data_IF_066439630285
#
_entry.id   IF_066439630285
#
_cell.length_a   1.000
_cell.length_b   1.000
_cell.length_c   1.000
_cell.angle_alpha   90.00
_cell.angle_beta   90.00
_cell.angle_gamma   90.00
#
_symmetry.space_group_name_H-M   'P 1'
#
loop_
_entity.id
_entity.type
_entity.pdbx_description
1 polymer ?
#
# COMPACT_ATOMS: atom_id res chain seq x y z
N UNK A 1 -6.75 29.22 11.93
CA UNK A 1 -6.32 27.95 11.85
C UNK A 1 -4.84 27.66 12.97
N UNK A 2 -5.06 26.77 13.59
CA UNK A 2 -3.68 26.74 14.95
C UNK A 2 -2.77 25.92 13.74
N UNK A 3 -1.52 26.17 14.39
CA UNK A 3 -0.39 25.93 13.63
C UNK A 3 -0.20 24.54 13.63
N UNK A 4 -0.85 23.30 14.50
CA UNK A 4 -0.88 22.03 14.67
C UNK A 4 -1.57 21.41 13.14
N UNK A 5 -2.89 22.40 12.77
CA UNK A 5 -3.47 21.79 11.68
C UNK A 5 -2.49 21.84 10.70
N UNK A 6 -1.69 22.51 10.20
CA UNK A 6 -0.71 22.60 8.79
C UNK A 6 0.61 21.40 9.05
N UNK A 7 0.10 21.04 10.13
CA UNK A 7 1.98 19.55 10.21
C UNK A 7 1.51 18.52 9.49
N UNK A 8 2.82 18.50 8.95
CA UNK A 8 2.69 17.38 7.45
C UNK A 8 2.46 15.98 8.07
N UNK A 9 2.39 15.08 9.15
CA UNK A 9 1.56 14.00 9.66
C UNK A 9 0.33 14.04 10.17
N UNK A 10 -0.17 15.81 10.13
CA UNK A 10 -1.53 15.58 10.72
C UNK A 10 -2.20 15.87 9.27
N UNK A 11 -1.60 16.81 8.47
CA UNK A 11 -2.27 16.50 6.53
C UNK A 11 -2.49 14.76 6.45
N UNK A 12 -1.59 14.12 6.93
CA UNK A 12 -0.93 12.93 6.03
C UNK A 12 -2.41 12.05 6.45
N UNK A 13 -2.31 11.72 7.81
CA UNK A 13 -3.49 11.10 8.33
C UNK A 13 -4.85 11.81 7.67
N UNK A 14 -5.10 12.91 7.65
CA UNK A 14 -6.38 13.68 7.12
C UNK A 14 -6.74 12.93 6.34
N UNK A 15 -5.58 13.62 4.63
CA UNK A 15 -6.02 13.06 3.41
C UNK A 15 -6.07 11.08 3.32
N UNK A 16 -5.77 10.46 4.12
CA UNK A 16 -5.85 9.06 4.46
C UNK A 16 -7.39 8.75 4.82
N UNK A 17 -7.44 9.24 5.79
CA UNK A 17 -9.04 9.04 6.47
C UNK A 17 -10.11 9.92 6.03
N UNK A 18 -10.28 10.90 5.14
CA UNK A 18 -10.89 11.42 4.03
C UNK A 18 -10.85 10.46 2.91
N UNK A 19 -9.64 9.62 2.44
CA UNK A 19 -9.87 8.76 1.15
C UNK A 19 -10.58 7.52 1.82
N UNK A 20 -10.49 6.99 2.73
CA UNK A 20 -10.86 5.99 3.50
C UNK A 20 -11.99 6.35 3.85
N UNK A 21 -12.34 7.32 3.78
CA UNK A 21 -14.08 7.63 3.95
C UNK A 21 -14.79 7.50 2.88
N UNK A 22 -14.40 7.79 1.73
CA UNK A 22 -14.47 7.88 0.70
C UNK A 22 -14.70 6.55 -0.31
N UNK A 23 -14.11 5.82 -0.14
CA UNK A 23 -14.17 4.24 -0.29
C UNK A 23 -14.97 3.74 0.59
N UNK A 24 -15.22 3.82 1.60
CA UNK A 24 -15.66 2.82 2.54
C UNK A 24 -17.22 3.06 3.43
N UNK A 25 -17.09 4.54 3.58
CA UNK A 25 -18.34 4.86 4.77
C UNK A 25 -19.46 5.31 3.72
N UNK A 26 -20.88 4.77 4.77
CA UNK A 26 -22.22 4.97 4.41
C UNK A 26 -22.47 6.25 4.00
N UNK A 27 -22.01 7.70 4.25
CA UNK A 27 -22.47 8.75 4.22
C UNK A 27 -21.33 9.25 3.26
N UNK A 28 -20.56 8.56 2.38
CA UNK A 28 -19.91 9.56 0.99
C UNK A 28 -20.92 8.57 0.02
N UNK A 29 -21.68 7.85 0.07
CA UNK A 29 -22.58 7.45 -1.05
C UNK A 29 -22.68 8.03 -2.16
N UNK A 30 -23.61 9.09 -1.64
CA UNK A 30 -24.07 10.44 -2.44
C UNK A 30 -22.92 10.72 -3.59
N UNK A 31 -21.90 10.93 -2.91
CA UNK A 31 -20.48 11.30 -3.34
C UNK A 31 -19.79 10.43 -4.51
N UNK A 32 -19.74 8.87 -4.09
CA UNK A 32 -19.50 7.91 -4.66
C UNK A 32 -20.25 7.82 -5.51
N UNK A 33 -21.47 7.91 -5.63
CA UNK A 33 -22.18 8.19 -6.80
C UNK A 33 -22.38 8.99 -8.18
N UNK A 34 -21.96 10.09 -7.23
CA UNK A 34 -21.84 11.31 -8.03
C UNK A 34 -20.30 10.98 -8.67
N UNK A 35 -19.45 10.52 -8.49
CA UNK A 35 -17.89 10.31 -9.00
C UNK A 35 -18.07 9.70 -10.20
N UNK A 36 -18.73 8.20 -10.04
CA UNK A 36 -19.07 6.83 -10.35
C UNK A 36 -20.04 7.12 -11.89
N UNK A 37 -21.11 8.45 -11.76
CA UNK A 37 -21.73 8.84 -12.47
C UNK A 37 -20.67 9.84 -13.68
N UNK A 38 -19.70 10.28 -13.44
CA UNK A 38 -18.83 11.26 -14.15
C UNK A 38 -17.79 10.24 -14.62
N UNK A 39 -18.03 9.27 -14.88
CA UNK A 39 -16.37 7.78 -14.97
C UNK A 39 -15.72 7.87 -14.69
N UNK A 40 -15.46 8.36 -13.50
CA UNK A 40 -13.88 7.93 -12.49
C UNK A 40 -14.10 6.72 -11.58
N UNK A 41 -12.86 6.59 -11.22
CA UNK A 41 -12.86 5.20 -10.47
C UNK A 41 -12.75 5.46 -8.85
N UNK A 42 -13.14 5.25 -8.15
CA UNK A 42 -13.38 5.57 -6.79
C UNK A 42 -11.90 4.84 -6.11
N UNK A 43 -11.25 3.47 -6.78
CA UNK A 43 -10.61 2.92 -5.92
C UNK A 43 -9.51 3.71 -5.76
N UNK A 44 -8.88 4.29 -7.25
CA UNK A 44 -7.80 5.35 -7.17
C UNK A 44 -8.20 6.86 -7.39
N UNK A 45 -8.80 7.41 -6.63
CA UNK A 45 -9.66 8.34 -6.41
C UNK A 45 -9.17 8.86 -5.05
N UNK A 46 -8.46 9.86 -4.94
CA UNK A 46 -8.01 10.51 -3.49
C UNK A 46 -8.48 11.86 -3.41
N UNK A 47 -8.71 11.84 -2.10
CA UNK A 47 -9.53 13.17 -1.50
C UNK A 47 -8.60 14.04 -0.64
N UNK A 48 -7.90 14.91 -1.37
CA UNK A 48 -7.33 15.96 -0.64
C UNK A 48 -7.45 16.92 0.53
N UNK A 49 -9.07 17.28 0.03
CA UNK A 49 -9.74 17.79 1.22
C UNK A 49 -11.30 17.73 0.93
N UNK A 50 -11.89 18.11 2.16
CA UNK A 50 -13.40 18.25 2.33
C UNK A 50 -13.64 19.27 3.53
N UNK A 51 -15.48 19.72 2.99
CA UNK A 51 -15.84 20.50 4.23
C UNK A 51 -16.79 19.63 3.46
N UNK A 52 -18.34 20.26 4.89
CA UNK A 52 -19.51 19.95 5.15
C UNK A 52 -19.55 18.46 5.88
N UNK A 53 -21.15 18.32 6.41
CA UNK A 53 -21.41 17.08 6.83
C UNK A 53 -22.59 16.51 6.89
N UNK A 54 -23.25 16.07 5.41
CA UNK A 54 -22.39 15.41 4.30
C UNK A 54 -21.36 15.62 3.56
N UNK A 55 -20.56 15.30 3.23
CA UNK A 55 -19.19 16.27 2.86
C UNK A 55 -19.85 17.39 1.25
N UNK A 56 -19.66 17.88 1.30
CA UNK A 56 -20.39 18.96 0.17
C UNK A 56 -19.50 19.57 -0.49
N UNK A 57 -18.24 19.63 -0.35
CA UNK A 57 -17.67 20.13 -1.24
C UNK A 57 -15.74 19.55 -0.73
N UNK A 58 -15.54 19.92 -2.09
CA UNK A 58 -13.59 18.94 -1.75
C UNK A 58 -12.96 19.29 -3.19
N UNK A 59 -11.85 18.23 -2.92
CA UNK A 59 -10.90 18.22 -4.11
C UNK A 59 -10.16 16.87 -4.34
N UNK A 60 -11.00 16.25 -5.29
CA UNK A 60 -10.68 15.23 -6.07
C UNK A 60 -9.28 14.99 -7.00
N UNK A 61 -8.47 13.80 -6.68
CA UNK A 61 -7.53 13.85 -7.32
C UNK A 61 -7.15 12.21 -8.02
N UNK A 62 -7.52 12.64 -9.48
CA UNK A 62 -7.74 11.38 -10.00
C UNK A 62 -6.29 10.65 -10.18
N UNK A 63 -6.11 8.87 -10.28
CA UNK A 63 -5.06 8.09 -10.29
C UNK A 63 -4.39 9.33 -11.79
N UNK A 64 -4.83 10.01 -12.96
CA UNK A 64 -4.07 10.73 -14.12
C UNK A 64 -3.49 12.15 -13.53
N UNK A 65 -3.81 12.25 -12.22
CA UNK A 65 -3.45 13.83 -11.68
C UNK A 65 -4.57 14.71 -11.99
N UNK A 66 -5.74 14.02 -12.62
CA UNK A 66 -6.73 15.15 -12.64
C UNK A 66 -6.96 16.22 -11.55
N UNK A 67 -6.96 17.17 -11.52
CA UNK A 67 -7.30 17.67 -10.14
C UNK A 67 -8.72 18.25 -10.20
N UNK A 68 -9.77 17.94 -9.20
CA UNK A 68 -11.38 18.07 -9.64
C UNK A 68 -11.67 19.17 -8.31
N UNK A 69 -12.15 20.06 -8.39
CA UNK A 69 -13.20 20.66 -7.41
C UNK A 69 -14.61 20.64 -7.99
N UNK A 70 -15.16 19.95 -6.78
CA UNK A 70 -16.47 19.64 -6.29
C UNK A 70 -17.39 20.10 -5.74
N UNK A 71 -18.82 20.77 -5.80
CA UNK A 71 -19.85 20.57 -5.12
C UNK A 71 -20.63 19.85 -5.46
N UNK A 72 -21.12 19.40 -4.00
CA UNK A 72 -22.25 18.09 -4.28
C UNK A 72 -23.30 18.38 -3.35
N UNK A 73 -24.50 19.58 -3.48
CA UNK A 73 -25.72 19.48 -2.46
C UNK A 73 -26.08 18.19 -1.13
N UNK A 74 -26.12 18.53 -0.46
CA UNK A 74 -26.41 17.56 0.39
C UNK A 74 -28.26 16.67 0.03
N UNK A 75 -27.60 14.97 -0.55
CA UNK A 75 -28.58 13.82 -0.70
C UNK A 75 -28.35 14.19 -2.25
N UNK A 76 -27.65 14.78 -3.26
CA UNK A 76 -27.71 15.07 -4.65
C UNK A 76 -26.74 14.12 -5.31
N UNK A 77 -26.95 13.17 -6.13
CA UNK A 77 -26.18 12.40 -6.98
C UNK A 77 -25.40 12.57 -8.14
N UNK A 78 -25.29 14.02 -8.13
CA UNK A 78 -24.76 14.51 -9.30
C UNK A 78 -24.37 15.83 -8.73
N UNK A 79 -22.99 16.22 -9.33
CA UNK A 79 -22.02 17.73 -9.10
C UNK A 79 -22.80 18.75 -9.25
N UNK A 80 -23.04 19.89 -8.35
CA UNK A 80 -23.61 21.66 -8.68
C UNK A 80 -22.51 21.81 -9.37
N UNK A 81 -21.33 21.76 -9.25
CA UNK A 81 -20.23 22.28 -9.66
C UNK A 81 -19.01 21.06 -9.49
N UNK A 82 -18.65 21.32 -10.71
CA UNK A 82 -17.16 20.67 -11.31
C UNK A 82 -16.40 21.16 -12.35
N UNK A 83 -15.24 21.03 -11.80
CA UNK A 83 -13.93 22.47 -12.22
C UNK A 83 -12.83 21.73 -12.17
N UNK A 84 -12.29 21.45 -13.36
CA UNK A 84 -11.14 20.54 -13.33
C UNK A 84 -9.68 21.74 -13.62
N UNK A 85 -8.78 21.19 -13.19
CA UNK A 85 -7.20 21.90 -13.04
C UNK A 85 -6.23 21.51 -13.88
N UNK A 86 -5.74 22.51 -14.69
CA UNK A 86 -4.26 21.75 -15.21
C UNK A 86 -3.28 21.35 -14.21
N UNK A 87 -2.93 21.85 -13.06
CA UNK A 87 -1.99 22.10 -12.65
C UNK A 87 -2.12 22.56 -11.40
N UNK A 88 -1.90 22.12 -9.86
CA UNK A 88 -2.20 22.57 -9.04
C UNK A 88 -1.11 24.35 -8.60
N UNK A 89 -2.35 24.72 -8.01
CA UNK A 89 -2.37 26.91 -7.91
C UNK A 89 -1.98 27.03 -6.42
N UNK A 90 -1.71 27.94 -6.12
CA UNK A 90 -1.43 28.68 -4.79
C UNK A 90 -2.69 28.63 -3.99
N UNK A 91 -3.67 29.18 -4.90
CA UNK A 91 -4.96 29.09 -4.31
C UNK A 91 -5.46 27.75 -3.78
N UNK A 92 -5.18 26.95 -4.82
CA UNK A 92 -5.78 25.41 -4.44
C UNK A 92 -5.14 24.82 -3.22
N UNK A 93 -3.45 25.24 -2.88
CA UNK A 93 -2.76 25.16 -1.35
C UNK A 93 -3.00 25.50 -0.43
N UNK A 94 -3.47 26.57 -0.80
CA UNK A 94 -4.02 27.65 0.77
C UNK A 94 -5.39 27.05 0.78
N UNK A 95 -6.50 26.30 -0.04
CA UNK A 95 -7.68 25.73 -0.06
C UNK A 95 -7.89 24.44 0.42
N UNK A 96 -6.93 23.83 0.21
CA UNK A 96 -6.49 22.48 0.52
C UNK A 96 -5.00 21.99 0.81
N UNK A 97 -4.89 21.88 1.94
CA UNK A 97 -3.12 21.89 2.63
C UNK A 97 -2.81 20.68 2.66
N UNK A 98 -3.83 19.93 2.54
CA UNK A 98 -3.32 18.64 2.07
C UNK A 98 -3.10 18.22 0.44
N UNK A 99 -2.99 18.90 -0.18
CA UNK A 99 -2.89 18.87 -1.69
C UNK A 99 -1.92 18.08 -2.03
N UNK A 100 -0.70 18.71 -1.55
CA UNK A 100 0.84 18.05 -2.08
C UNK A 100 1.03 16.56 -1.81
N UNK A 101 0.28 16.36 -0.50
CA UNK A 101 0.43 15.33 0.15
C UNK A 101 -0.27 14.26 -0.72
N UNK A 102 -2.09 14.54 -1.28
CA UNK A 102 -2.94 13.82 -2.03
C UNK A 102 -2.24 13.64 -3.54
N UNK A 103 -1.38 14.41 -4.12
CA UNK A 103 -1.36 14.26 -5.39
C UNK A 103 0.59 13.34 -5.18
N UNK A 104 0.72 13.20 -4.11
CA UNK A 104 1.76 12.31 -3.82
C UNK A 104 1.48 11.07 -3.78
N UNK A 105 0.48 10.68 -3.48
CA UNK A 105 -0.53 9.59 -2.90
C UNK A 105 -1.54 9.18 -4.45
N UNK A 106 -1.95 9.73 -5.26
CA UNK A 106 -2.60 9.77 -6.18
C UNK A 106 -1.53 9.16 -7.24
N UNK A 107 -0.31 9.81 -7.28
CA UNK A 107 0.98 9.20 -8.18
C UNK A 107 1.26 8.37 -8.10
N UNK A 108 1.17 7.74 -6.86
CA UNK A 108 1.79 6.42 -6.10
C UNK A 108 0.39 5.35 -6.63
N UNK A 109 -0.79 5.45 -6.64
CA UNK A 109 -2.01 5.10 -6.73
C UNK A 109 -1.83 5.13 -8.70
N UNK A 110 -1.23 5.71 -9.20
CA UNK A 110 -1.21 5.83 -10.58
C UNK A 110 0.37 4.85 -11.27
N UNK A 111 1.35 5.18 -10.44
CA UNK A 111 2.24 4.05 -10.98
C UNK A 111 1.89 2.82 -10.48
N UNK A 112 1.12 2.44 -9.78
CA UNK A 112 0.49 1.37 -8.69
C UNK A 112 -0.83 1.22 -9.95
N UNK A 113 -1.24 1.58 -9.89
CA UNK A 113 -2.09 1.20 -11.46
C UNK A 113 -2.01 0.85 -12.99
N UNK A 114 -0.28 1.44 -13.16
CA UNK A 114 -0.46 0.99 -14.14
C UNK A 114 0.85 0.44 -14.21
N UNK A 115 1.56 -0.22 -12.91
CA UNK A 115 2.77 -1.26 -12.98
C UNK A 115 2.06 -2.19 -12.27
N UNK A 116 1.81 -3.38 -12.54
CA UNK A 116 1.21 -4.22 -11.66
C UNK A 116 2.29 -4.29 -10.61
N UNK A 117 2.11 -4.49 -8.58
CA UNK A 117 3.53 -4.56 -8.30
C UNK A 117 4.37 -5.64 -8.74
N UNK A 118 4.22 -6.62 -9.18
CA UNK A 118 5.16 -7.68 -10.18
C UNK A 118 5.68 -7.00 -11.11
N UNK A 119 4.85 -6.18 -11.99
CA UNK A 119 6.17 -5.25 -12.91
C UNK A 119 6.82 -4.17 -11.69
N UNK A 120 6.52 -3.73 -11.07
CA UNK A 120 7.68 -2.96 -10.45
C UNK A 120 8.62 -3.69 -9.75
N UNK A 121 8.34 -4.41 -8.82
CA UNK A 121 9.62 -5.90 -8.51
C UNK A 121 10.55 -6.04 -10.00
N UNK A 122 9.85 -6.38 -10.82
CA UNK A 122 10.21 -6.50 -12.20
C UNK A 122 11.22 -5.70 -12.89
N UNK A 123 11.02 -4.06 -12.88
CA UNK A 123 11.47 -2.97 -13.32
C UNK A 123 12.83 -2.98 -11.68
N UNK A 124 12.39 -2.84 -10.77
CA UNK A 124 13.27 -3.19 -9.67
C UNK A 124 14.18 -3.93 -10.04
N UNK A 125 14.12 -5.24 -10.50
CA UNK A 125 15.03 -6.44 -10.70
C UNK A 125 15.91 -5.69 -12.25
N UNK A 126 15.42 -4.90 -13.07
CA UNK A 126 16.16 -4.46 -14.24
C UNK A 126 17.05 -3.81 -13.96
N UNK A 127 17.05 -2.52 -12.96
CA UNK A 127 17.96 -1.40 -12.17
C UNK A 127 18.92 -1.96 -10.72
N UNK A 128 18.48 -3.37 -10.90
CA UNK A 128 19.82 -3.56 -9.98
C UNK A 128 21.23 -4.00 -10.34
N UNK A 129 22.26 -3.66 -9.53
CA UNK A 129 23.45 -4.34 -9.85
C UNK A 129 23.73 -5.99 -10.11
N UNK A 130 24.41 -6.02 -11.59
CA UNK A 130 24.33 -7.08 -12.49
C UNK A 130 24.90 -8.66 -11.03
N UNK A 131 25.61 -8.31 -9.96
CA UNK A 131 25.46 -9.53 -8.95
C UNK A 131 23.88 -9.95 -8.29
N UNK A 132 23.35 -8.89 -7.97
CA UNK A 132 21.92 -9.28 -7.35
C UNK A 132 21.07 -9.83 -8.36
N UNK A 133 21.15 -9.28 -9.34
CA UNK A 133 20.31 -9.86 -10.39
C UNK A 133 20.19 -11.66 -11.01
N UNK A 134 21.35 -11.71 -10.82
CA UNK A 134 21.98 -13.57 -11.00
C UNK A 134 21.72 -14.21 -9.68
N UNK A 135 21.26 -13.91 -8.82
CA UNK A 135 20.88 -13.93 -7.53
C UNK A 135 19.33 -14.67 -7.06
N UNK A 136 18.61 -14.14 -8.15
CA UNK A 136 17.01 -13.89 -7.85
C UNK A 136 16.32 -15.14 -9.10
N UNK A 137 15.59 -16.04 -8.36
CA UNK A 137 15.51 -16.66 -9.49
C UNK A 137 13.82 -17.05 -9.34
N UNK A 138 12.87 -16.96 -9.53
CA UNK A 138 11.44 -16.74 -10.59
C UNK A 138 11.08 -18.51 -10.06
N UNK A 139 10.30 -18.90 -9.11
CA UNK A 139 10.19 -20.07 -8.77
C UNK A 139 8.98 -20.94 -9.71
N UNK A 140 8.50 -21.77 -10.41
CA UNK A 140 7.76 -22.26 -10.60
C UNK A 140 6.40 -21.92 -10.50
N UNK A 141 5.34 -22.34 -11.00
CA UNK A 141 3.99 -21.63 -10.23
C UNK A 141 3.41 -22.99 -9.35
N UNK A 142 3.53 -24.45 -9.47
CA UNK A 142 3.34 -25.25 -8.70
C UNK A 142 4.24 -25.52 -7.69
N UNK A 143 5.54 -24.77 -7.60
CA UNK A 143 5.92 -24.50 -6.56
C UNK A 143 5.67 -23.39 -5.32
N UNK A 144 5.56 -22.12 -6.41
CA UNK A 144 5.02 -21.04 -5.58
C UNK A 144 3.28 -21.22 -4.54
N UNK A 145 2.62 -21.91 -5.44
CA UNK A 145 1.47 -22.34 -4.94
C UNK A 145 1.42 -23.15 -3.61
N UNK A 146 1.96 -24.08 -3.58
CA UNK A 146 2.29 -24.91 -2.47
C UNK A 146 3.33 -24.34 -1.26
N UNK A 147 4.17 -23.27 -1.42
CA UNK A 147 4.65 -22.68 -0.56
C UNK A 147 3.49 -21.71 0.14
N UNK A 148 2.99 -21.10 -0.68
CA UNK A 148 1.55 -20.12 -0.27
C UNK A 148 0.64 -21.00 0.70
N UNK A 149 0.44 -22.06 0.29
CA UNK A 149 -0.89 -22.57 0.68
C UNK A 149 -0.15 -23.30 2.14
N UNK A 150 1.18 -23.78 2.20
CA UNK A 150 2.00 -23.82 3.57
C UNK A 150 2.00 -23.19 4.44
N UNK A 151 2.21 -21.37 4.16
CA UNK A 151 2.67 -20.24 4.90
C UNK A 151 1.09 -20.28 5.40
N UNK A 152 0.23 -20.08 4.36
CA UNK A 152 -1.40 -19.96 5.23
C UNK A 152 -1.60 -20.85 6.27
N UNK A 153 -1.62 -22.38 5.82
CA UNK A 153 -2.00 -23.21 6.91
C UNK A 153 -1.14 -22.92 8.35
N UNK A 154 0.18 -22.77 8.13
CA UNK A 154 1.13 -22.65 8.85
C UNK A 154 0.73 -21.19 10.13
N UNK A 155 0.76 -20.68 9.36
CA UNK A 155 0.78 -18.52 10.02
C UNK A 155 -0.50 -18.25 10.46
N UNK A 156 -1.55 -18.24 9.12
CA UNK A 156 -2.95 -18.11 9.32
C UNK A 156 -4.01 -18.54 10.55
N UNK A 157 -5.33 -18.24 11.01
CA UNK A 157 -6.26 -18.99 11.78
C UNK A 157 -7.22 -20.13 11.06
N UNK A 158 -6.82 -20.33 9.54
CA UNK A 158 -7.66 -20.66 8.41
C UNK A 158 -8.79 -20.51 8.11
N UNK A 159 -8.83 -19.11 8.59
CA UNK A 159 -10.76 -18.44 8.20
C UNK A 159 -10.43 -17.94 6.71
N UNK A 160 -8.87 -17.98 6.00
CA UNK A 160 -8.71 -17.10 5.30
C UNK A 160 -7.49 -18.12 4.56
N UNK A 161 -7.80 -18.61 2.87
CA UNK A 161 -6.26 -19.09 2.36
C UNK A 161 -5.25 -18.25 2.22
N UNK A 162 -5.55 -16.90 2.47
CA UNK A 162 -4.63 -16.01 1.77
C UNK A 162 -3.48 -15.22 3.24
N UNK A 163 -2.43 -15.03 3.05
CA UNK A 163 -1.40 -14.92 4.48
C UNK A 163 -1.67 -13.37 4.12
N UNK A 164 -2.31 -12.84 5.17
CA UNK A 164 -1.92 -11.09 4.82
C UNK A 164 -1.97 -10.74 6.60
N UNK A 165 -1.93 -9.90 7.08
CA UNK A 165 -1.55 -9.11 8.67
C UNK A 165 -2.56 -9.75 9.23
N UNK A 166 -4.26 -9.00 8.68
CA UNK A 166 -4.99 -9.47 9.43
C UNK A 166 -5.57 -10.86 9.60
N UNK A 167 -5.26 -11.96 8.81
CA UNK A 167 -4.87 -13.59 9.11
C UNK A 167 -4.08 -13.60 10.00
N UNK A 168 -2.30 -13.45 10.18
CA UNK A 168 -1.92 -13.93 11.11
C UNK A 168 -1.95 -14.08 12.53
N UNK A 169 -1.27 -15.25 13.00
CA UNK A 169 -1.87 -15.53 13.94
C UNK A 169 -0.46 -15.94 14.75
N UNK A 170 -0.18 -16.11 15.99
CA UNK A 170 0.93 -16.16 16.97
C UNK A 170 2.32 -14.88 16.23
N UNK A 171 2.01 -13.77 15.55
CA UNK A 171 2.98 -12.88 15.55
C UNK A 171 3.13 -12.17 16.56
N UNK A 172 4.49 -11.57 16.40
CA UNK A 172 4.90 -10.43 16.82
C UNK A 172 5.30 -8.90 15.83
N UNK A 173 5.01 -8.06 16.33
CA UNK A 173 4.88 -6.71 15.66
C UNK A 173 5.82 -5.39 15.84
N UNK A 174 6.61 -5.14 15.10
CA UNK A 174 6.79 -3.49 15.13
C UNK A 174 6.80 -2.69 14.39
N UNK A 175 6.24 -1.27 14.75
CA UNK A 175 6.21 -0.04 14.28
C UNK A 175 6.91 0.98 14.12
N UNK A 176 7.60 1.47 13.16
CA UNK A 176 8.35 2.20 13.15
C UNK A 176 8.83 2.51 11.61
N UNK A 177 9.73 3.79 11.33
CA UNK A 177 10.29 4.53 9.96
C UNK A 177 10.98 3.16 9.80
N UNK A 178 10.78 2.61 8.54
CA UNK A 178 11.15 1.81 7.58
C UNK A 178 11.61 0.35 8.60
N UNK A 179 10.77 0.09 9.18
CA UNK A 179 10.40 -0.87 10.01
C UNK A 179 11.37 -2.71 9.25
N UNK A 180 10.88 -2.76 7.55
CA UNK A 180 11.34 -3.65 6.73
C UNK A 180 13.08 -3.90 7.27
N UNK A 181 13.84 -2.80 7.21
CA UNK A 181 15.03 -3.02 6.91
C UNK A 181 15.69 -3.43 8.65
N UNK A 182 15.10 -3.92 9.17
CA UNK A 182 15.38 -4.69 10.61
C UNK A 182 15.75 -5.65 10.67
N UNK A 183 14.61 -6.86 9.16
CA UNK A 183 15.13 -8.34 8.86
C UNK A 183 16.40 -8.54 8.58
N UNK A 184 17.29 -7.83 8.11
CA UNK A 184 18.40 -8.01 7.44
C UNK A 184 19.10 -8.40 8.71
N UNK A 185 19.01 -8.05 9.93
CA UNK A 185 19.63 -9.11 10.78
C UNK A 185 19.00 -10.43 11.44
N UNK A 186 18.04 -10.73 10.75
CA UNK A 186 17.31 -12.07 10.96
C UNK A 186 18.32 -13.27 10.64
N UNK A 187 18.47 -14.04 11.57
CA UNK A 187 19.75 -15.09 10.90
C UNK A 187 19.01 -15.96 10.47
N UNK A 188 18.83 -15.83 9.29
CA UNK A 188 18.02 -17.17 8.49
C UNK A 188 19.21 -18.19 8.11
N UNK A 189 18.87 -19.30 7.83
CA UNK A 189 19.91 -20.27 7.76
C UNK A 189 19.82 -20.63 6.30
N UNK A 190 19.35 -19.91 5.45
CA UNK A 190 19.01 -20.55 3.73
C UNK A 190 18.31 -19.29 2.90
N UNK A 191 18.28 -19.66 1.81
CA UNK A 191 17.38 -18.81 0.79
C UNK A 191 16.05 -18.77 0.84
N UNK A 192 15.36 -17.43 1.53
CA UNK A 192 14.32 -16.81 1.23
C UNK A 192 13.56 -16.60 0.01
N UNK A 193 12.28 -16.95 0.25
CA UNK A 193 11.05 -16.58 -0.85
C UNK A 193 10.41 -15.07 -0.33
N UNK A 194 10.28 -14.61 -1.72
CA UNK A 194 9.83 -12.76 -1.32
C UNK A 194 8.37 -12.81 -2.04
N UNK A 195 7.32 -12.27 -1.72
CA UNK A 195 6.33 -11.99 -2.50
C UNK A 195 5.38 -11.55 -2.10
N UNK A 196 4.06 -10.93 -2.98
CA UNK A 196 3.45 -9.74 -2.49
C UNK A 196 1.77 -10.28 -2.36
N UNK A 197 1.33 -9.93 -1.21
CA UNK A 197 0.06 -10.17 -1.83
C UNK A 197 -0.95 -9.02 -2.75
N UNK A 198 -1.22 -9.46 -4.40
CA UNK A 198 -2.54 -9.02 -4.55
C UNK A 198 -2.76 -10.58 -5.13
N UNK A 199 -4.24 -9.75 -5.71
CA UNK A 199 -4.91 -11.36 -6.51
C UNK A 199 -4.17 -11.74 -7.62
N UNK A 200 -3.29 -11.08 -8.25
CA UNK A 200 -2.16 -11.39 -9.62
C UNK A 200 -0.84 -12.10 -9.50
N UNK A 201 -0.82 -12.18 -7.59
CA UNK A 201 0.65 -12.62 -7.42
C UNK A 201 0.69 -13.98 -7.62
N UNK A 202 0.56 -14.66 -8.60
CA UNK A 202 1.67 -16.34 -8.40
C UNK A 202 3.21 -16.26 -8.48
N UNK A 203 3.34 -14.93 -8.93
CA UNK A 203 4.81 -15.37 -8.91
C UNK A 203 5.64 -15.15 -7.45
N UNK A 204 6.26 -16.06 -7.21
CA UNK A 204 7.29 -15.84 -6.04
C UNK A 204 8.51 -16.05 -6.43
N UNK A 205 9.57 -15.30 -5.53
CA UNK A 205 11.00 -14.88 -6.06
C UNK A 205 12.11 -15.59 -4.77
N UNK A 206 12.92 -16.39 -5.39
CA UNK A 206 13.65 -17.02 -4.48
C UNK A 206 14.82 -16.32 -4.20
N UNK A 207 15.78 -15.83 -3.24
CA UNK A 207 16.50 -14.99 -3.03
C UNK A 207 17.66 -15.97 -2.20
N UNK A 208 19.11 -15.35 -2.69
CA UNK A 208 20.27 -16.38 -1.92
C UNK A 208 20.17 -15.93 -0.06
N UNK A 209 19.82 -15.16 0.21
CA UNK A 209 19.95 -14.74 1.41
C UNK A 209 18.92 -13.54 1.61
N UNK A 210 18.42 -13.39 3.12
CA UNK A 210 17.51 -12.21 3.46
C UNK A 210 17.73 -10.95 3.13
N UNK A 211 19.24 -10.54 3.10
CA UNK A 211 19.80 -9.09 3.01
C UNK A 211 19.60 -9.02 1.35
N UNK A 212 19.30 -10.16 0.05
CA UNK A 212 19.37 -9.94 -1.04
C UNK A 212 17.92 -9.52 -0.91
N UNK A 213 16.63 -10.13 -0.57
CA UNK A 213 15.45 -9.50 -0.09
C UNK A 213 15.41 -7.99 0.50
N UNK A 214 16.33 -7.94 1.74
CA UNK A 214 16.11 -6.11 1.90
C UNK A 214 16.67 -5.43 1.10
N UNK A 215 17.82 -5.33 0.18
CA UNK A 215 18.09 -4.78 -1.30
C UNK A 215 16.95 -4.24 -1.79
N UNK A 216 15.89 -5.60 -2.19
CA UNK A 216 14.99 -5.64 -3.30
C UNK A 216 13.80 -4.87 -3.07
N UNK A 217 13.18 -5.21 -1.58
CA UNK A 217 12.64 -4.67 -0.72
C UNK A 217 12.41 -2.69 -0.64
N UNK A 218 14.08 -2.78 -0.72
CA UNK A 218 14.30 -1.47 -0.54
C UNK A 218 14.33 -0.45 -1.50
N UNK A 219 13.97 -1.39 -3.04
CA UNK A 219 13.10 -0.63 -3.85
C UNK A 219 12.02 -0.40 -4.61
N UNK A 220 11.10 -1.02 -3.59
CA UNK A 220 9.81 -1.27 -3.25
C UNK A 220 9.49 0.24 -2.70
N UNK A 221 8.88 1.06 -2.96
CA UNK A 221 8.38 1.81 -2.37
C UNK A 221 7.19 1.48 -1.83
N UNK A 222 7.22 1.25 -0.33
CA UNK A 222 5.55 1.31 0.29
C UNK A 222 4.90 0.09 0.22
N UNK A 223 5.17 -0.98 -0.41
CA UNK A 223 4.92 -2.36 -1.11
C UNK A 223 4.38 -3.13 0.45
N UNK A 224 3.72 -3.66 0.43
CA UNK A 224 3.35 -5.30 1.30
C UNK A 224 4.04 -6.06 0.70
N UNK A 225 4.62 -6.94 1.50
CA UNK A 225 5.55 -7.85 1.13
C UNK A 225 5.64 -8.76 2.15
N UNK A 226 6.06 -10.04 1.47
CA UNK A 226 6.02 -11.24 2.90
C UNK A 226 7.55 -12.23 2.18
N UNK A 227 8.21 -12.29 3.31
CA UNK A 227 9.27 -13.18 3.75
C UNK A 227 9.57 -14.63 4.15
N UNK A 228 9.27 -16.11 3.10
CA UNK A 228 9.26 -16.72 4.09
C UNK A 228 10.04 -18.15 3.55
N UNK A 229 10.90 -18.50 4.23
CA UNK A 229 11.64 -20.01 4.01
C UNK A 229 10.73 -20.69 3.48
N UNK A 230 11.31 -22.13 2.56
CA UNK A 230 10.74 -22.96 1.99
C UNK A 230 9.93 -23.95 3.07
N UNK A 231 10.32 -24.13 3.81
CA UNK A 231 10.08 -24.77 4.99
C UNK A 231 8.75 -24.31 5.94
N UNK A 232 8.48 -22.72 5.53
CA UNK A 232 7.50 -21.64 6.32
C UNK A 232 8.25 -21.89 7.54
N UNK A 233 9.50 -22.23 8.49
CA UNK A 233 9.73 -21.85 9.66
C UNK A 233 9.82 -20.43 10.40
N UNK A 234 10.04 -19.31 9.45
CA UNK A 234 9.26 -18.34 9.62
C UNK A 234 8.69 -17.42 8.63
N UNK A 235 7.85 -16.27 9.22
CA UNK A 235 7.75 -15.33 8.02
C UNK A 235 7.66 -14.36 8.70
N UNK A 236 7.72 -13.33 7.51
CA UNK A 236 7.83 -11.77 7.86
C UNK A 236 6.56 -11.47 6.89
N UNK A 237 5.72 -10.49 7.82
CA UNK A 237 4.69 -9.53 6.70
C UNK A 237 5.40 -8.27 7.04
N UNK A 238 5.53 -7.41 5.84
CA UNK A 238 5.37 -5.33 6.24
C UNK A 238 4.39 -5.32 5.27
N UNK A 239 3.87 -4.08 5.88
CA UNK A 239 2.76 -3.61 5.33
C UNK A 239 3.04 -2.12 5.02
N UNK A 240 2.64 -1.47 3.90
CA UNK A 240 2.47 0.20 3.32
C UNK A 240 2.69 0.69 4.62
N UNK A 241 2.62 0.86 5.91
CA UNK A 241 2.60 1.64 7.15
C UNK A 241 3.46 1.46 7.90
N UNK A 242 4.59 1.20 7.39
CA UNK A 242 5.99 0.54 8.27
C UNK A 242 5.70 -0.24 8.98
N UNK A 243 4.54 -0.73 9.90
CA UNK A 243 4.31 -2.31 10.79
C UNK A 243 5.27 -3.57 9.85
N UNK A 244 6.29 -4.12 10.64
CA UNK A 244 6.73 -5.51 10.19
C UNK A 244 6.23 -6.85 11.39
N UNK A 245 5.26 -7.37 11.18
CA UNK A 245 4.93 -8.54 11.58
C UNK A 245 6.03 -9.57 11.55
N UNK A 246 6.32 -10.84 12.40
CA UNK A 246 6.74 -11.75 12.21
C UNK A 246 6.25 -12.83 12.52
N UNK A 247 6.33 -13.86 12.07
CA UNK A 247 5.79 -15.22 12.55
C UNK A 247 6.54 -16.55 13.04
N UNK A 248 6.28 -17.46 13.76
CA UNK A 248 7.04 -18.50 13.87
C UNK A 248 7.99 -18.42 14.59
N UNK A 249 9.63 -18.53 13.86
CA UNK A 249 10.91 -18.30 14.45
C UNK A 249 11.20 -16.37 14.15
N UNK A 250 10.74 -15.96 13.12
CA UNK A 250 10.80 -14.69 13.24
C UNK A 250 9.66 -13.91 14.39
N UNK A 251 8.74 -14.15 15.01
CA UNK A 251 8.04 -13.75 16.03
C UNK A 251 8.86 -13.51 17.08
N UNK A 252 10.40 -14.27 17.36
CA UNK A 252 10.80 -14.11 18.68
C UNK A 252 11.82 -13.26 18.32
N UNK A 253 12.26 -12.70 16.97
CA UNK A 253 13.02 -11.99 16.77
C UNK A 253 12.53 -10.44 16.62
N UNK A 254 11.21 -9.96 16.29
CA UNK A 254 10.26 -9.24 16.16
C UNK A 254 10.21 -8.52 17.30
N UNK A 255 9.87 -9.44 18.72
CA UNK A 255 9.55 -9.16 19.66
C UNK A 255 10.54 -8.48 20.64
N UNK A 256 11.66 -8.63 20.32
CA UNK A 256 13.12 -8.08 20.84
C UNK A 256 13.54 -6.59 20.23
N UNK A 257 12.70 -6.51 18.98
CA UNK A 257 13.27 -4.90 17.98
C UNK A 257 12.52 -3.82 18.99
#
# INVERSE_FOLDING_TARGET
MSNAARHPRYLHRRVEALTGHLRNHRSAKALRDAIRANGLDISWTVLAGASGDPIERGLLITPRGDLIEFELPPGASTFARWHTFESPTDLLRERYPGLDIALSLAAKHHLFSNQQPRDALLDSLDGMPPDLAHRIEILPDDEASAIRARAADTFTDGTVRTVYPGALVGYAQVTCDQSWKLIADFPAAGPVVLFTNREDGETMFLLATIRDAVAVVGEMYRADFYLVDRDCTFLFAADEYDTLFGCGTAALFVAKL
#
